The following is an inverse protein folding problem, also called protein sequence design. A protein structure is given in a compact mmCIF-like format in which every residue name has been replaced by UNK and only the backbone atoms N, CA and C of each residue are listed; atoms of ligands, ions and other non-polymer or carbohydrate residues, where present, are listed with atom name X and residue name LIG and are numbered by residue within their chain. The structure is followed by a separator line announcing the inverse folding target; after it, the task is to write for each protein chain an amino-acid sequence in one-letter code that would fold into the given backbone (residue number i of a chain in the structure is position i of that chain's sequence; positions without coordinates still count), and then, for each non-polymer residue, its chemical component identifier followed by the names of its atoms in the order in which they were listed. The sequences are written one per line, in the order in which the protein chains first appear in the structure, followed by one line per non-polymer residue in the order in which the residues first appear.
data_IF_943808676674
#
_entry.id   IF_943808676674
#
_cell.length_a   1.000
_cell.length_b   1.000
_cell.length_c   1.000
_cell.angle_alpha   90.00
_cell.angle_beta   90.00
_cell.angle_gamma   90.00
#
_symmetry.space_group_name_H-M   'P 1'
#
loop_
_entity.id
_entity.type
_entity.pdbx_description
1 polymer ?
#
# COMPACT_ATOMS: atom_id res chain seq x y z
N UNK A 1 8.08 18.24 -21.09
CA UNK A 1 7.29 17.67 -20.15
C UNK A 1 8.15 16.10 -19.73
N UNK A 2 8.70 16.02 -18.54
CA UNK A 2 9.65 14.93 -18.48
C UNK A 2 9.48 14.22 -16.89
N UNK A 3 7.87 15.03 -16.19
CA UNK A 3 7.92 14.75 -14.78
C UNK A 3 6.91 13.22 -14.76
N UNK A 4 6.41 12.80 -15.34
CA UNK A 4 5.65 11.73 -15.35
C UNK A 4 6.24 10.06 -15.40
N UNK A 5 7.15 10.40 -15.71
CA UNK A 5 8.54 8.61 -15.75
C UNK A 5 8.84 8.13 -14.85
N UNK A 6 9.25 8.98 -14.03
CA UNK A 6 10.08 8.92 -12.58
C UNK A 6 9.17 8.19 -11.66
N UNK A 7 8.00 8.58 -11.40
CA UNK A 7 6.65 8.67 -10.34
C UNK A 7 6.27 6.91 -10.84
N UNK A 8 6.53 6.41 -12.47
CA UNK A 8 5.92 5.07 -12.36
C UNK A 8 7.39 4.19 -11.93
N UNK A 9 8.19 4.54 -12.24
CA UNK A 9 9.64 3.97 -11.56
C UNK A 9 9.66 3.82 -9.96
N UNK A 10 9.17 4.80 -9.39
CA UNK A 10 9.15 4.78 -7.82
C UNK A 10 8.17 3.66 -7.47
N UNK A 11 7.14 3.98 -8.13
CA UNK A 11 5.89 2.69 -7.40
C UNK A 11 6.02 1.51 -7.46
N UNK A 12 6.61 1.22 -8.84
CA UNK A 12 6.67 -0.11 -9.09
C UNK A 12 8.34 -0.69 -8.50
N UNK A 13 9.33 0.09 -7.86
CA UNK A 13 10.52 -0.38 -7.07
C UNK A 13 9.65 0.06 -5.45
N UNK A 14 8.62 0.44 -5.27
CA UNK A 14 8.22 0.57 -3.86
C UNK A 14 7.75 -0.82 -3.38
N UNK A 15 8.39 -1.13 -1.83
CA UNK A 15 8.58 -2.53 -1.05
C UNK A 15 7.21 -2.49 -0.10
N UNK A 16 6.67 -1.28 0.10
CA UNK A 16 5.40 -0.74 1.28
C UNK A 16 4.24 0.14 0.48
N UNK A 17 3.46 -0.24 1.09
CA UNK A 17 1.81 0.40 0.75
C UNK A 17 1.31 1.17 2.09
N UNK A 18 1.24 2.28 2.20
CA UNK A 18 0.88 3.36 3.04
C UNK A 18 -1.13 3.23 2.62
N UNK A 19 -1.64 2.43 3.92
CA UNK A 19 -3.39 2.58 4.03
C UNK A 19 -3.85 3.89 3.59
N UNK A 20 -4.98 4.46 3.47
CA UNK A 20 -5.53 6.10 3.20
C UNK A 20 -6.24 5.93 4.60
N UNK A 21 -6.55 5.01 5.41
CA UNK A 21 -7.54 5.23 6.55
C UNK A 21 -6.90 4.46 7.73
N UNK A 22 -6.12 3.76 7.72
CA UNK A 22 -5.69 3.50 8.84
C UNK A 22 -3.93 3.84 9.21
N UNK A 23 -3.46 4.20 7.97
CA UNK A 23 -2.43 4.82 7.97
C UNK A 23 -1.13 3.74 8.38
N UNK A 24 -1.39 2.67 8.58
CA UNK A 24 -0.72 1.36 8.48
C UNK A 24 0.41 0.86 6.90
N UNK A 25 1.58 1.19 7.20
CA UNK A 25 2.67 0.83 6.04
C UNK A 25 3.14 -0.81 6.32
N UNK A 26 2.45 -1.31 5.66
CA UNK A 26 2.69 -2.72 4.99
C UNK A 26 3.08 -3.33 3.71
N UNK A 27 3.31 -4.72 3.19
CA UNK A 27 4.36 -4.78 2.45
C UNK A 27 3.47 -4.96 1.20
N UNK A 28 4.04 -4.75 0.15
CA UNK A 28 2.92 -5.01 -1.09
C UNK A 28 2.48 -6.58 -1.22
N UNK A 29 3.70 -7.34 -0.63
CA UNK A 29 3.70 -8.76 -1.07
C UNK A 29 2.26 -9.21 -0.39
N UNK A 30 2.10 -8.62 1.04
CA UNK A 30 0.65 -9.12 1.75
C UNK A 30 -0.59 -8.93 0.88
N UNK A 31 -0.36 -7.34 0.45
CA UNK A 31 -1.66 -6.87 -0.23
C UNK A 31 -2.01 -8.05 -1.77
N UNK A 32 -1.22 -8.09 -2.40
CA UNK A 32 -0.91 -9.54 -3.28
C UNK A 32 -1.67 -10.58 -3.06
N UNK A 33 -0.96 -11.18 -1.83
CA UNK A 33 -1.76 -12.39 -0.89
C UNK A 33 -3.02 -12.49 -0.77
N UNK A 34 -3.60 -11.55 0.06
CA UNK A 34 -4.68 -10.77 -0.25
C UNK A 34 -5.88 -11.44 -1.29
N UNK A 35 -5.23 -10.43 -1.96
CA UNK A 35 -5.95 -10.72 -3.23
C UNK A 35 -6.07 -11.90 -3.82
N UNK A 36 -5.27 -13.03 -3.87
CA UNK A 36 -4.51 -13.87 -4.25
C UNK A 36 -5.85 -14.82 -3.83
N UNK A 37 -5.87 -14.80 -2.86
CA UNK A 37 -6.81 -15.85 -1.73
C UNK A 37 -8.41 -15.60 -1.88
N UNK A 38 -8.42 -13.93 -2.41
CA UNK A 38 -10.05 -13.84 -3.00
C UNK A 38 -9.98 -13.98 -4.58
N UNK A 39 -9.29 -13.84 -5.28
CA UNK A 39 -9.31 -14.03 -6.73
C UNK A 39 -8.55 -14.62 -7.38
N UNK A 40 -8.88 -14.93 -9.01
CA UNK A 40 -8.06 -16.22 -9.74
C UNK A 40 -7.06 -15.08 -10.39
N UNK A 41 -6.93 -14.06 -11.20
CA UNK A 41 -6.09 -13.58 -11.67
C UNK A 41 -5.95 -11.88 -11.02
N UNK A 42 -4.89 -11.86 -10.15
CA UNK A 42 -4.65 -10.80 -9.44
C UNK A 42 -3.72 -10.12 -10.10
N UNK A 43 -3.69 -8.76 -10.79
CA UNK A 43 -2.60 -8.36 -11.25
C UNK A 43 -1.58 -7.80 -9.96
N UNK A 44 -0.29 -7.52 -9.77
CA UNK A 44 0.52 -7.05 -9.02
C UNK A 44 -0.22 -5.46 -8.70
N UNK A 45 -0.34 -5.16 -7.42
CA UNK A 45 -0.54 -3.98 -7.02
C UNK A 45 -0.05 -2.64 -7.41
N UNK A 46 1.61 -3.10 -7.90
CA UNK A 46 2.30 -2.13 -8.17
C UNK A 46 1.81 -1.71 -9.98
N UNK A 47 1.60 -2.07 -10.74
CA UNK A 47 1.95 -2.59 -11.53
C UNK A 47 -0.15 -2.07 -12.16
N UNK A 48 -1.23 -2.45 -11.38
CA UNK A 48 -2.49 -1.97 -10.89
C UNK A 48 -1.93 -0.48 -10.62
N UNK A 49 -1.59 0.00 -9.41
CA UNK A 49 -1.23 1.23 -9.57
C UNK A 49 -0.98 2.63 -10.18
N UNK A 50 -0.07 1.68 -11.34
CA UNK A 50 0.52 2.85 -12.65
C UNK A 50 -1.07 2.57 -13.32
N UNK A 51 -1.23 1.43 -13.76
CA UNK A 51 -2.32 1.37 -14.34
C UNK A 51 -3.67 2.34 -14.12
N UNK A 52 -3.99 3.58 -14.20
CA UNK A 52 -5.35 4.20 -13.52
C UNK A 52 -7.08 3.70 -14.04
N UNK A 53 -6.74 2.95 -15.39
CA UNK A 53 -7.65 1.76 -16.07
C UNK A 53 -8.23 0.96 -15.16
N UNK A 54 -7.36 0.46 -14.46
CA UNK A 54 -7.31 -0.66 -13.79
C UNK A 54 -7.85 -0.04 -12.28
N UNK A 55 -9.46 -0.97 -12.10
CA UNK A 55 -10.30 -0.78 -11.32
C UNK A 55 -10.43 -2.23 -10.11
N UNK A 56 -9.24 -2.88 -10.12
CA UNK A 56 -9.69 -4.27 -9.20
C UNK A 56 -9.13 -3.60 -7.91
N UNK A 57 -10.05 -4.60 -7.03
CA UNK A 57 -10.19 -4.29 -5.66
C UNK A 57 -9.29 -4.82 -4.91
N UNK A 58 -8.25 -4.04 -4.69
CA UNK A 58 -7.39 -4.25 -3.25
C UNK A 58 -7.48 -4.01 -1.74
N UNK A 59 -7.66 -5.45 -0.71
CA UNK A 59 -8.03 -5.11 0.34
C UNK A 59 -7.01 -4.85 1.23
N UNK A 60 -6.43 -3.90 2.37
CA UNK A 60 -6.37 -3.60 3.48
C UNK A 60 -5.67 -4.76 4.31
N UNK A 61 -4.49 -5.09 4.76
CA UNK A 61 -4.19 -6.47 5.44
C UNK A 61 -4.84 -6.12 7.11
N UNK A 62 -4.63 -4.55 7.38
CA UNK A 62 -5.07 -4.29 8.91
C UNK A 62 -6.31 -3.75 9.06
N UNK A 63 -7.19 -3.08 8.32
CA UNK A 63 -7.90 -2.49 8.26
C UNK A 63 -9.33 -3.24 7.09
N UNK A 64 -8.83 -3.89 6.80
CA UNK A 64 -9.90 -5.48 5.80
C UNK A 64 -10.74 -3.99 4.69
N UNK A 65 -10.41 -2.62 5.01
CA UNK A 65 -11.43 -1.83 3.79
C UNK A 65 -10.62 -2.07 2.25
N UNK A 66 -11.47 -2.18 1.18
CA UNK A 66 -11.29 -2.36 0.21
C UNK A 66 -10.84 -0.86 -0.79
N UNK A 67 -9.44 -1.01 -1.34
CA UNK A 67 -9.15 0.81 -2.19
C UNK A 67 -8.85 0.24 -3.48
N UNK A 68 -8.24 1.20 -4.47
CA UNK A 68 -8.40 0.88 -5.50
C UNK A 68 -6.51 1.18 -5.76
N UNK A 69 -6.05 0.70 -5.97
CA UNK A 69 -4.60 0.99 -6.32
C UNK A 69 -4.08 1.86 -6.66
N UNK A 70 -4.80 2.38 -7.86
CA UNK A 70 -4.42 3.95 -8.10
C UNK A 70 -4.39 5.47 -7.11
N UNK A 71 -5.35 4.83 -5.76
CA UNK A 71 -5.17 6.01 -4.74
C UNK A 71 -4.55 5.38 -3.50
N UNK A 72 -3.72 4.29 -3.52
CA UNK A 72 -2.66 3.75 -2.59
C UNK A 72 -1.69 4.72 -2.74
N UNK A 73 -0.93 4.62 -1.57
CA UNK A 73 0.46 5.36 -1.76
C UNK A 73 1.74 4.46 -1.08
N UNK A 74 2.31 4.25 -2.09
CA UNK A 74 3.29 3.49 -2.33
C UNK A 74 5.23 4.52 -1.48
N UNK A 75 5.79 3.77 -1.06
CA UNK A 75 6.86 3.76 -0.40
C UNK A 75 7.93 2.71 -0.09
N UNK A 76 9.11 3.09 -1.02
CA UNK A 76 10.52 2.27 -0.65
C UNK A 76 10.58 2.22 1.07
N UNK A 77 11.24 1.04 1.76
CA UNK A 77 11.69 0.78 2.80
C UNK A 77 12.73 2.29 2.83
N UNK A 78 12.43 3.26 3.83
CA UNK A 78 13.51 4.09 4.00
C UNK A 78 14.42 3.29 5.07
N UNK A 79 15.73 2.75 5.02
CA UNK A 79 16.42 2.25 5.84
C UNK A 79 16.65 3.47 6.42
N UNK A 80 15.85 3.88 7.68
CA UNK A 80 16.35 5.24 8.13
C UNK A 80 15.34 5.68 9.31
N UNK A 81 15.26 4.68 10.14
CA UNK A 81 14.38 5.11 11.83
C UNK A 81 12.91 5.45 11.32
N UNK A 82 12.04 4.50 12.05
CA UNK A 82 11.03 4.85 12.24
C UNK A 82 11.09 5.36 13.60
N UNK A 83 10.97 6.91 13.78
CA UNK A 83 10.33 7.93 15.02
C UNK A 83 9.38 7.13 15.52
N UNK A 84 9.79 6.75 16.52
CA UNK A 84 8.80 6.62 17.77
C UNK A 84 8.10 7.57 17.78
N UNK A 85 6.69 6.77 17.64
CA UNK A 85 5.23 7.64 18.28
C UNK A 85 4.86 7.22 18.90
N UNK A 86 5.74 8.29 20.48
CA UNK A 86 5.52 7.21 21.85
C UNK A 86 3.94 8.04 22.20
N UNK A 87 2.89 7.35 22.75
CA UNK A 87 2.39 7.50 23.98
C UNK A 87 1.34 6.27 24.65
N UNK A 88 1.77 5.80 25.62
CA UNK A 88 0.78 4.91 27.10
C UNK A 88 -0.33 5.98 26.79
N UNK A 89 -1.37 5.55 27.30
CA UNK A 89 -2.36 6.35 28.37
C UNK A 89 -3.08 4.17 28.18
N UNK A 90 -2.80 3.52 29.15
CA UNK A 90 -3.42 3.89 30.64
C UNK A 90 -4.89 4.21 31.12
N UNK A 91 -5.47 3.43 31.26
CA UNK A 91 -6.89 3.87 31.86
C UNK A 91 -7.78 2.99 32.76
N UNK A 92 -7.49 2.80 33.93
CA UNK A 92 -7.73 2.09 35.06
C UNK A 92 -9.40 1.91 35.30
N UNK A 93 -10.24 0.53 35.20
CA UNK A 93 -10.91 0.67 36.44
C UNK A 93 -11.30 -0.93 36.27
#
# INVERSE_FOLDING_TARGET
MFWNFNRKKEVLDATHVKCPSCEALTKVKEWNEMAEGTYRDVPDIRRAAVNRKNSFPFQCPECFKGYSAHKLTFQKETSGNPHIAPNTSESTN
#
